data_IF_646879081288
#
_entry.id   IF_646879081288
#
_cell.length_a   1.000
_cell.length_b   1.000
_cell.length_c   1.000
_cell.angle_alpha   90.00
_cell.angle_beta   90.00
_cell.angle_gamma   90.00
#
_symmetry.space_group_name_H-M   'P 1'
#
loop_
_entity.id
_entity.type
_entity.pdbx_description
1 polymer ?
#
# COMPACT_ATOMS: atom_id res chain seq x y z
N UNK A 1 15.70 4.19 -19.63
CA UNK A 1 15.26 3.86 -19.63
C UNK A 1 14.94 3.91 -18.99
N UNK A 2 14.38 4.20 -19.34
CA UNK A 2 14.02 4.41 -18.90
C UNK A 2 12.88 3.67 -19.25
N UNK A 3 12.31 3.09 -19.33
CA UNK A 3 11.48 2.38 -19.43
C UNK A 3 11.38 1.89 -18.89
N UNK A 4 11.63 1.63 -19.50
CA UNK A 4 11.40 0.13 -18.91
C UNK A 4 10.75 0.32 -18.13
N UNK A 5 11.24 0.27 -17.51
CA UNK A 5 10.50 -0.07 -16.22
C UNK A 5 9.42 0.72 -16.14
N UNK A 6 8.71 0.47 -16.23
CA UNK A 6 7.47 1.11 -16.04
C UNK A 6 7.29 0.93 -14.52
N UNK A 7 7.76 0.46 -13.54
CA UNK A 7 7.58 0.77 -12.11
C UNK A 7 8.76 0.64 -11.86
N UNK A 8 10.03 0.57 -12.04
CA UNK A 8 10.91 0.14 -11.79
C UNK A 8 11.41 1.30 -10.58
N UNK A 9 11.27 1.53 -9.25
CA UNK A 9 11.82 2.51 -8.80
C UNK A 9 11.02 3.83 -8.64
N UNK A 10 10.24 3.35 -9.20
CA UNK A 10 8.75 4.96 -9.06
C UNK A 10 7.58 4.59 -7.99
N UNK A 11 8.13 4.36 -6.85
CA UNK A 11 7.44 4.49 -6.24
C UNK A 11 6.82 5.70 -5.43
N UNK A 12 5.20 6.25 -5.97
CA UNK A 12 5.19 7.29 -5.68
C UNK A 12 3.58 6.84 -5.08
N UNK A 13 3.49 8.10 -3.73
CA UNK A 13 1.68 7.99 -3.76
C UNK A 13 1.27 9.61 -3.84
N UNK A 14 0.12 9.25 -4.59
CA UNK A 14 -0.72 10.46 -4.22
C UNK A 14 -2.11 10.21 -3.94
N UNK A 15 -2.69 10.91 -3.03
CA UNK A 15 -3.74 11.22 -2.17
C UNK A 15 -4.72 12.62 -2.75
N UNK A 16 -5.97 12.36 -3.33
CA UNK A 16 -6.89 13.40 -3.69
C UNK A 16 -8.29 13.39 -2.70
N UNK A 17 -7.93 14.32 -1.91
CA UNK A 17 -9.03 14.69 -0.67
C UNK A 17 -8.85 14.05 0.11
N UNK A 18 -8.41 12.54 0.66
CA UNK A 18 -8.35 12.12 1.50
C UNK A 18 -9.62 11.16 1.34
N UNK A 19 -9.58 10.70 -0.11
CA UNK A 19 -11.22 10.10 -0.99
C UNK A 19 -9.86 8.95 -1.70
N UNK A 20 -8.94 9.35 -2.44
CA UNK A 20 -8.57 8.70 -3.59
C UNK A 20 -6.77 8.13 -3.21
N UNK A 21 -6.54 6.96 -3.37
CA UNK A 21 -5.00 7.11 -3.36
C UNK A 21 -4.71 6.24 -4.39
N UNK A 22 -3.82 7.06 -4.84
CA UNK A 22 -2.93 6.17 -5.80
C UNK A 22 -1.60 5.81 -5.72
N UNK A 23 -0.89 4.74 -5.65
CA UNK A 23 0.15 4.32 -5.27
C UNK A 23 0.95 3.47 -6.70
N UNK A 24 2.12 3.79 -6.75
CA UNK A 24 2.96 2.98 -7.78
C UNK A 24 3.89 2.02 -7.18
N UNK A 25 5.24 1.28 -7.72
CA UNK A 25 6.10 0.72 -7.17
C UNK A 25 5.54 -0.26 -5.99
N UNK A 26 4.26 -0.31 -6.40
CA UNK A 26 3.66 -1.63 -5.48
C UNK A 26 4.28 -3.36 -6.13
N UNK A 27 4.85 -4.40 -5.16
CA UNK A 27 5.41 -5.25 -5.40
C UNK A 27 4.04 -6.27 -5.14
N UNK A 28 3.12 -6.17 -3.92
CA UNK A 28 2.44 -7.17 -3.85
C UNK A 28 1.57 -6.41 -2.88
N UNK A 29 0.28 -6.88 -2.79
CA UNK A 29 -1.07 -6.37 -2.03
C UNK A 29 -0.22 -7.78 -0.91
N UNK A 30 -0.53 -7.42 0.44
CA UNK A 30 -0.06 -8.57 1.40
C UNK A 30 -1.71 -8.85 2.02
N UNK A 31 -2.21 -7.57 2.77
CA UNK A 31 -3.94 -7.64 2.73
C UNK A 31 -4.75 -7.02 2.55
N UNK A 32 -6.14 -6.61 2.83
CA UNK A 32 -6.78 -5.69 2.76
C UNK A 32 -7.99 -5.57 3.15
N UNK A 33 -8.48 -5.06 4.04
CA UNK A 33 -9.83 -5.36 4.32
C UNK A 33 -10.35 -3.44 4.25
N UNK A 34 -11.81 -2.97 4.70
CA UNK A 34 -12.41 -1.98 4.86
C UNK A 34 -11.31 -0.49 5.74
N UNK A 35 -10.79 -1.36 6.83
CA UNK A 35 -10.12 -0.26 7.13
C UNK A 35 -8.60 -0.37 7.28
N UNK A 36 -8.10 -1.36 6.84
CA UNK A 36 -6.47 -1.17 6.52
C UNK A 36 -5.95 -1.67 5.19
N UNK A 37 -5.19 -1.27 4.45
CA UNK A 37 -4.53 -2.41 3.37
C UNK A 37 -3.09 -2.08 3.74
N UNK A 38 -2.32 -3.43 3.16
CA UNK A 38 -0.90 -3.85 3.45
C UNK A 38 -0.06 -4.01 2.33
N UNK A 39 0.98 -3.30 1.69
CA UNK A 39 1.36 -3.63 0.78
C UNK A 39 2.60 -3.36 0.57
N UNK A 40 3.15 -4.30 -0.20
CA UNK A 40 4.68 -4.31 -0.12
C UNK A 40 5.58 -3.26 -1.55
N UNK A 41 6.25 -2.22 -1.32
CA UNK A 41 6.34 -1.43 -2.52
C UNK A 41 8.24 -1.78 -2.88
N UNK A 42 8.07 -1.20 -3.40
CA UNK A 42 9.73 -0.92 -3.94
C UNK A 42 10.51 -0.23 -2.55
N UNK A 43 10.09 0.11 -1.72
CA UNK A 43 10.50 1.12 -0.69
C UNK A 43 10.14 0.54 0.89
N UNK A 44 9.64 -0.09 0.53
CA UNK A 44 9.03 -0.88 2.00
C UNK A 44 8.21 -1.46 2.47
N UNK A 45 7.74 -1.90 3.09
CA UNK A 45 5.93 -2.28 3.33
C UNK A 45 4.96 -0.98 3.62
N UNK A 46 4.07 -1.00 2.90
CA UNK A 46 3.33 0.76 3.05
C UNK A 46 1.76 -0.22 3.75
N UNK A 47 1.34 0.41 4.94
CA UNK A 47 -0.10 0.52 5.52
C UNK A 47 -1.01 1.84 5.19
N UNK A 48 -1.86 1.56 4.59
CA UNK A 48 -3.05 2.05 4.66
C UNK A 48 -3.98 2.49 5.24
N UNK A 49 -4.44 3.14 6.13
CA UNK A 49 -5.25 2.82 7.10
C UNK A 49 -6.90 4.09 6.78
N UNK A 50 -7.54 3.30 7.22
CA UNK A 50 -9.36 4.52 7.35
C UNK A 50 -10.50 3.80 7.29
N UNK A 51 -11.14 3.94 6.67
CA UNK A 51 -12.69 3.63 6.55
C UNK A 51 -13.33 3.08 5.56
N UNK A 52 -13.52 2.66 5.26
CA UNK A 52 -14.72 2.24 3.78
C UNK A 52 -14.01 1.94 2.89
N UNK A 53 -12.88 1.66 2.79
CA UNK A 53 -11.74 1.34 2.09
C UNK A 53 -11.90 0.26 1.54
N UNK A 54 -11.50 0.53 -0.25
CA UNK A 54 -11.64 -0.63 -1.30
C UNK A 54 -11.24 -0.23 -2.18
N UNK A 55 -10.42 -1.64 -2.99
CA UNK A 55 -9.47 -1.24 -3.86
C UNK A 55 -10.41 -1.21 -5.09
N UNK A 56 -10.19 0.15 -6.21
CA UNK A 56 -10.78 0.54 -7.05
C UNK A 56 -10.03 -0.38 -8.48
N UNK A 57 -8.86 -0.33 -8.27
CA UNK A 57 -7.58 -0.83 -9.41
C UNK A 57 -6.74 -1.01 -8.81
N UNK A 58 -6.01 -2.68 -9.32
CA UNK A 58 -5.00 -3.30 -9.04
C UNK A 58 -4.35 -3.78 -9.79
N UNK A 59 -3.06 -3.35 -10.57
CA UNK A 59 -2.20 -3.73 -11.10
C UNK A 59 -1.15 -3.92 -10.82
N UNK A 60 -0.27 -4.79 -10.41
CA UNK A 60 0.86 -5.27 -10.20
C UNK A 60 1.79 -5.27 -11.63
N UNK A 61 1.25 -5.62 -12.66
CA UNK A 61 2.22 -5.70 -14.05
C UNK A 61 2.76 -4.20 -13.72
N UNK A 62 1.87 -3.62 -13.71
CA UNK A 62 2.46 -2.09 -13.50
C UNK A 62 2.71 -1.52 -11.93
N UNK A 63 2.35 -2.24 -11.13
CA UNK A 63 2.74 -2.16 -9.86
C UNK A 63 2.15 -0.60 -9.26
N UNK A 64 0.60 -0.81 -9.78
CA UNK A 64 0.03 0.13 -9.67
C UNK A 64 -1.44 -0.04 -8.59
N UNK A 65 -1.95 0.59 -7.64
CA UNK A 65 -2.95 0.29 -6.75
C UNK A 65 -3.51 1.35 -6.66
N UNK A 66 -4.84 1.74 -6.30
CA UNK A 66 -5.50 2.65 -6.43
C UNK A 66 -6.75 2.22 -5.47
N UNK A 67 -7.17 2.68 -4.39
CA UNK A 67 -7.69 2.86 -3.66
C UNK A 67 -8.97 4.18 -2.98
N UNK A 68 -9.87 3.75 -2.76
CA UNK A 68 -10.81 4.58 -2.93
C UNK A 68 -11.54 4.19 -0.96
N UNK A 69 -11.74 5.69 -0.66
CA UNK A 69 -12.24 5.47 0.46
C UNK A 69 -12.04 6.75 1.80
N UNK A 70 -12.20 6.21 3.06
CA UNK A 70 -11.74 7.65 4.03
C UNK A 70 -10.53 7.40 4.36
N UNK A 71 -9.40 8.02 4.28
CA UNK A 71 -8.08 7.75 4.26
C UNK A 71 -7.36 8.28 5.49
N UNK A 72 -7.02 7.30 6.21
CA UNK A 72 -6.86 8.47 8.05
C UNK A 72 -5.09 8.20 8.12
N UNK A 73 -4.68 7.20 7.30
CA UNK A 73 -3.18 7.35 7.98
C UNK A 73 -2.15 6.43 6.72
N UNK A 74 -0.90 7.04 6.38
CA UNK A 74 -0.67 6.06 5.53
C UNK A 74 0.94 6.45 6.17
N UNK A 75 1.08 5.35 6.16
CA UNK A 75 3.27 5.12 7.01
C UNK A 75 3.93 4.22 6.33
N UNK A 76 5.44 3.74 6.56
CA UNK A 76 6.27 2.51 6.11
C UNK A 76 6.07 1.82 7.38
N UNK A 77 6.24 0.59 7.40
CA UNK A 77 6.67 -0.40 8.59
C UNK A 77 7.81 -1.27 8.13
N UNK A 78 9.23 -0.84 8.44
CA UNK A 78 10.40 -1.84 8.13
C UNK A 78 10.02 -3.01 8.53
N UNK A 79 9.57 -3.28 9.60
CA UNK A 79 9.44 -4.62 10.51
C UNK A 79 8.84 -5.57 9.93
N UNK A 80 7.91 -5.12 9.04
CA UNK A 80 7.24 -5.95 8.49
C UNK A 80 7.98 -7.30 7.66
N UNK A 81 9.16 -6.40 7.10
CA UNK A 81 9.90 -7.41 6.09
C UNK A 81 10.41 -8.42 7.12
N UNK A 82 10.51 -8.15 7.74
CA UNK A 82 11.57 -9.54 8.11
C UNK A 82 10.75 -10.37 9.08
N UNK A 83 9.81 -11.04 8.98
CA UNK A 83 8.74 -11.91 9.47
C UNK A 83 8.53 -11.91 11.11
N UNK A 84 9.67 -11.30 11.87
CA UNK A 84 8.89 -11.51 13.21
C UNK A 84 8.32 -9.95 13.58
N UNK A 85 8.59 -9.18 12.77
CA UNK A 85 7.82 -7.74 12.90
C UNK A 85 6.42 -8.00 12.59
N UNK A 86 6.28 -8.95 11.87
CA UNK A 86 5.10 -9.00 11.12
C UNK A 86 3.72 -9.67 11.63
N UNK A 87 4.19 -10.55 12.56
CA UNK A 87 2.62 -10.45 13.62
C UNK A 87 2.18 -9.70 14.46
N UNK A 88 3.33 -8.79 14.89
CA UNK A 88 2.79 -8.00 15.45
C UNK A 88 2.28 -6.98 15.09
N UNK A 89 2.37 -6.37 13.90
CA UNK A 89 2.26 -5.25 13.13
C UNK A 89 0.40 -5.66 12.28
N UNK A 90 0.41 -6.75 12.01
CA UNK A 90 -0.97 -7.48 12.03
C UNK A 90 -2.00 -7.48 12.60
N UNK A 91 -1.40 -8.12 13.63
CA UNK A 91 -1.90 -7.89 15.24
C UNK A 91 -2.79 -6.31 15.43
N UNK A 92 -1.30 -5.79 15.58
CA UNK A 92 -2.12 -4.27 15.50
C UNK A 92 -3.20 -3.42 14.92
N UNK A 93 -2.85 -4.02 13.59
CA UNK A 93 -4.04 -3.44 12.44
C UNK A 93 -5.40 -4.05 12.43
N UNK A 94 -5.28 -5.07 13.18
CA UNK A 94 -6.40 -5.98 13.17
C UNK A 94 -7.54 -5.99 14.46
N UNK A 95 -6.53 -5.18 15.13
CA UNK A 95 -6.99 -5.60 16.48
C UNK A 95 -8.28 -3.88 16.83
#
# INVERSE_FOLDING_TARGET
>A
MADERKYTGRHHISIDRRERVVITGVVEVISFDDEAIVCETEMGALILRGHNLHVNRLNLDDGELEVDGEIENIGYEDDMSLGRGKNSLLSRIFK
#
